data_IF_425871361265
#
_entry.id   IF_425871361265
#
_cell.length_a   1.000
_cell.length_b   1.000
_cell.length_c   1.000
_cell.angle_alpha   90.00
_cell.angle_beta   90.00
_cell.angle_gamma   90.00
#
_symmetry.space_group_name_H-M   'P 1'
#
loop_
_entity.id
_entity.type
_entity.pdbx_description
1 polymer ?
#
# COMPACT_ATOMS: atom_id res chain seq x y z
N UNK A 1 -18.42 -20.81 7.90
CA UNK A 1 -18.83 -21.86 6.81
C UNK A 1 -18.34 -23.37 7.38
N UNK A 2 -19.46 -24.11 6.88
CA UNK A 2 -18.83 -25.91 6.91
C UNK A 2 -17.82 -25.96 6.17
N UNK A 3 -16.89 -26.53 6.37
CA UNK A 3 -16.02 -27.25 5.52
C UNK A 3 -16.05 -28.52 5.00
N UNK A 4 -16.28 -28.29 3.55
CA UNK A 4 -16.21 -29.43 2.57
C UNK A 4 -14.98 -30.37 2.75
N UNK A 5 -15.74 -31.79 3.04
CA UNK A 5 -14.80 -32.80 2.38
C UNK A 5 -15.28 -33.69 1.24
N UNK A 6 -14.30 -34.05 0.36
CA UNK A 6 -14.53 -34.65 -0.70
C UNK A 6 -13.73 -36.21 -0.53
N UNK A 7 -14.98 -37.35 -0.45
CA UNK A 7 -14.58 -38.51 -0.48
C UNK A 7 -14.71 -39.32 -1.85
N UNK A 8 -13.67 -39.98 -2.55
CA UNK A 8 -13.26 -40.79 -3.20
C UNK A 8 -13.17 -42.37 -3.27
N UNK A 9 -14.10 -43.35 -3.48
CA UNK A 9 -14.03 -44.22 -2.98
C UNK A 9 -14.96 -45.38 -3.99
N UNK A 10 -14.54 -46.20 -4.56
CA UNK A 10 -15.18 -46.86 -5.68
C UNK A 10 -16.61 -47.46 -4.99
N UNK A 11 -16.43 -48.03 -3.30
CA UNK A 11 -17.29 -48.68 -2.72
C UNK A 11 -18.29 -47.56 -2.24
N UNK A 12 -19.78 -47.85 -2.82
CA UNK A 12 -20.67 -47.04 -2.50
C UNK A 12 -20.93 -47.49 -1.38
N UNK A 13 -20.97 -48.22 -0.27
CA UNK A 13 -21.54 -48.17 1.58
C UNK A 13 -20.14 -47.74 2.29
N UNK A 14 -18.67 -47.49 1.50
CA UNK A 14 -17.45 -46.99 2.04
C UNK A 14 -18.05 -45.46 1.90
N UNK A 15 -18.14 -45.21 1.03
CA UNK A 15 -19.07 -43.70 0.84
C UNK A 15 -20.19 -43.19 1.62
N UNK A 16 -20.97 -43.95 1.23
CA UNK A 16 -22.38 -43.37 2.51
C UNK A 16 -21.82 -43.30 3.89
N UNK A 17 -20.62 -44.43 4.39
CA UNK A 17 -20.23 -44.49 5.59
C UNK A 17 -19.78 -43.04 6.15
N UNK A 18 -19.09 -42.94 5.73
CA UNK A 18 -18.09 -41.44 5.78
C UNK A 18 -18.63 -40.04 5.38
N UNK A 19 -19.94 -40.44 4.86
CA UNK A 19 -20.86 -39.27 4.69
C UNK A 19 -21.44 -39.22 6.27
N UNK A 20 -22.03 -40.25 6.37
CA UNK A 20 -23.08 -39.89 7.87
C UNK A 20 -21.84 -39.59 8.88
N UNK A 21 -20.67 -40.29 8.82
CA UNK A 21 -19.89 -40.10 10.22
C UNK A 21 -19.46 -38.49 10.18
N UNK A 22 -19.22 -37.76 8.82
CA UNK A 22 -18.61 -36.71 8.56
C UNK A 22 -19.66 -35.29 8.54
N UNK A 23 -20.96 -36.00 8.32
CA UNK A 23 -21.99 -35.07 8.18
C UNK A 23 -22.61 -35.23 10.11
N UNK A 24 -22.62 -36.14 10.63
CA UNK A 24 -22.77 -36.17 12.10
C UNK A 24 -22.02 -35.21 12.86
N UNK A 25 -20.74 -34.70 12.31
CA UNK A 25 -19.80 -33.97 13.05
C UNK A 25 -19.68 -32.79 12.22
N UNK A 26 -21.06 -32.18 11.72
CA UNK A 26 -20.76 -30.45 10.65
C UNK A 26 -19.77 -30.61 10.08
N UNK A 27 -19.15 -31.42 9.06
CA UNK A 27 -18.83 -31.12 7.99
C UNK A 27 -19.84 -31.03 6.58
N UNK A 28 -19.94 -30.49 5.88
CA UNK A 28 -19.98 -30.63 4.39
C UNK A 28 -19.46 -31.42 3.53
N UNK A 29 -20.45 -32.86 2.95
CA UNK A 29 -19.72 -34.26 2.02
C UNK A 29 -20.42 -34.02 1.07
N UNK A 30 -18.91 -34.09 -0.28
CA UNK A 30 -19.35 -34.47 -1.87
C UNK A 30 -19.04 -35.94 -1.69
N UNK A 31 -19.64 -36.96 -2.73
CA UNK A 31 -18.84 -38.38 -2.49
C UNK A 31 -18.37 -38.41 -4.59
N UNK A 32 -17.42 -38.59 -4.67
CA UNK A 32 -17.21 -39.00 -6.27
C UNK A 32 -17.00 -40.61 -5.84
N UNK A 33 -17.23 -41.68 -7.10
CA UNK A 33 -17.24 -42.74 -7.29
C UNK A 33 -16.34 -43.20 -7.93
N UNK A 34 -15.11 -42.51 -8.86
CA UNK A 34 -13.79 -42.85 -9.03
C UNK A 34 -12.77 -41.73 -9.34
N UNK A 35 -11.77 -42.01 -9.36
CA UNK A 35 -10.46 -41.04 -9.64
C UNK A 35 -10.96 -39.97 -10.39
N UNK A 36 -11.38 -40.26 -11.77
CA UNK A 36 -11.41 -39.47 -12.20
C UNK A 36 -12.87 -38.12 -11.95
N UNK A 37 -13.55 -38.59 -11.85
CA UNK A 37 -15.18 -37.77 -10.87
C UNK A 37 -14.23 -37.03 -9.86
N UNK A 38 -13.42 -37.50 -9.23
CA UNK A 38 -12.49 -36.76 -8.00
C UNK A 38 -12.09 -35.97 -8.36
N UNK A 39 -11.31 -36.08 -9.35
CA UNK A 39 -10.55 -34.63 -9.71
C UNK A 39 -11.20 -33.71 -10.47
N UNK A 40 -12.23 -33.91 -11.21
CA UNK A 40 -13.05 -32.95 -11.76
C UNK A 40 -14.13 -32.20 -10.73
N UNK A 41 -14.28 -32.93 -9.60
CA UNK A 41 -15.32 -32.35 -8.57
C UNK A 41 -13.91 -31.41 -7.42
N UNK A 42 -12.95 -31.81 -7.15
CA UNK A 42 -11.55 -30.81 -6.76
C UNK A 42 -11.43 -29.81 -7.50
N UNK A 43 -11.43 -29.42 -8.92
CA UNK A 43 -11.73 -28.41 -9.82
C UNK A 43 -12.47 -27.64 -9.78
N UNK A 44 -13.94 -28.20 -9.21
CA UNK A 44 -14.72 -27.50 -9.30
C UNK A 44 -15.18 -26.35 -8.31
N UNK A 45 -15.05 -27.73 -6.77
CA UNK A 45 -15.76 -27.68 -5.83
C UNK A 45 -14.56 -26.71 -4.61
N UNK A 46 -13.24 -27.17 -5.12
CA UNK A 46 -11.64 -26.48 -4.30
C UNK A 46 -12.54 -26.90 -2.17
N UNK A 47 -12.34 -28.38 -2.07
CA UNK A 47 -12.75 -28.83 -1.14
C UNK A 47 -12.12 -28.48 -0.51
N UNK A 48 -12.28 -28.63 1.41
CA UNK A 48 -11.01 -27.92 2.54
C UNK A 48 -10.26 -29.24 2.40
N UNK A 49 -10.23 -30.46 2.14
CA UNK A 49 -10.11 -32.02 2.17
C UNK A 49 -10.61 -33.14 1.08
N UNK A 50 -9.29 -34.17 0.41
CA UNK A 50 -10.02 -35.24 0.09
C UNK A 50 -9.61 -36.30 0.97
N UNK A 51 -10.49 -37.23 1.09
CA UNK A 51 -10.21 -38.14 1.35
C UNK A 51 -10.30 -39.32 0.59
N UNK A 52 -9.20 -40.17 0.11
CA UNK A 52 -8.86 -40.83 -1.13
C UNK A 52 -8.66 -42.33 -0.82
N UNK A 53 -9.37 -42.74 -1.67
CA UNK A 53 -9.17 -44.83 -1.60
C UNK A 53 -7.90 -44.87 -2.54
N UNK A 54 -6.77 -45.52 -2.20
CA UNK A 54 -5.65 -46.28 -2.89
C UNK A 54 -5.94 -47.16 -4.19
N UNK A 55 -6.55 -48.00 -4.39
CA UNK A 55 -7.74 -49.31 -4.71
C UNK A 55 -8.68 -48.75 -5.23
N UNK A 56 -8.88 -48.01 -6.62
CA UNK A 56 -9.77 -47.58 -7.71
C UNK A 56 -9.69 -48.28 -8.80
N UNK A 57 -10.47 -48.36 -10.09
CA UNK A 57 -10.68 -48.93 -11.11
C UNK A 57 -9.83 -47.63 -11.97
N UNK A 58 -9.05 -47.85 -12.96
CA UNK A 58 -8.80 -47.11 -14.22
C UNK A 58 -8.19 -45.61 -13.32
N UNK A 59 -8.20 -44.80 -12.28
CA UNK A 59 -7.07 -44.29 -11.69
C UNK A 59 -7.22 -44.22 -10.21
N UNK A 60 -5.97 -44.83 -9.95
CA UNK A 60 -5.74 -44.91 -8.74
C UNK A 60 -5.36 -44.02 -7.44
N UNK A 61 -5.72 -43.96 -6.24
CA UNK A 61 -5.71 -43.23 -5.44
C UNK A 61 -3.80 -42.26 -5.41
N UNK A 62 -3.19 -43.23 -5.94
CA UNK A 62 -1.61 -42.36 -6.03
C UNK A 62 -1.66 -41.49 -7.17
N UNK A 63 -1.99 -41.97 -8.46
CA UNK A 63 -1.79 -41.43 -9.79
C UNK A 63 -2.66 -40.28 -9.39
N UNK A 64 -4.31 -40.61 -9.03
CA UNK A 64 -4.67 -38.84 -8.48
C UNK A 64 -4.60 -38.37 -7.77
N UNK A 65 -3.65 -38.54 -6.75
CA UNK A 65 -2.27 -37.69 -5.61
C UNK A 65 -1.45 -37.02 -6.72
N UNK A 66 -0.89 -37.84 -7.57
CA UNK A 66 0.08 -37.27 -8.90
C UNK A 66 -0.26 -36.20 -9.27
N UNK A 67 -1.50 -36.40 -10.08
CA UNK A 67 -2.12 -35.55 -10.77
C UNK A 67 -2.41 -34.30 -9.89
N UNK A 68 -2.64 -34.39 -8.98
CA UNK A 68 -3.50 -33.11 -8.23
C UNK A 68 -2.33 -32.44 -7.79
N UNK A 69 -1.28 -32.83 -7.41
CA UNK A 69 0.25 -32.05 -7.30
C UNK A 69 0.39 -31.41 -8.81
N UNK A 70 0.81 -32.40 -9.53
CA UNK A 70 1.44 -31.63 -10.78
C UNK A 70 0.39 -30.33 -11.20
N UNK A 71 -1.22 -30.23 -11.01
CA UNK A 71 -2.04 -28.76 -10.99
C UNK A 71 -1.59 -28.00 -10.21
N UNK A 72 -0.86 -28.46 -9.21
CA UNK A 72 -0.38 -27.22 -8.17
C UNK A 72 -1.72 -26.67 -7.30
N UNK A 73 -2.46 -27.39 -6.89
CA UNK A 73 -3.65 -27.41 -6.11
C UNK A 73 -3.22 -27.78 -4.68
N UNK A 74 -3.43 -26.63 -4.13
CA UNK A 74 -3.00 -27.09 -2.37
C UNK A 74 -3.96 -27.24 -1.66
N UNK A 75 -4.76 -28.61 -1.84
CA UNK A 75 -5.55 -29.64 -1.25
C UNK A 75 -4.78 -30.40 -0.41
N UNK A 76 -5.29 -30.64 0.90
CA UNK A 76 -5.07 -31.77 2.05
C UNK A 76 -5.62 -33.02 1.30
N UNK A 77 -5.02 -34.12 0.99
CA UNK A 77 -5.31 -35.48 0.11
C UNK A 77 -4.85 -36.11 1.72
N UNK A 78 -5.83 -37.20 2.30
CA UNK A 78 -5.90 -38.27 2.70
C UNK A 78 -6.20 -39.65 2.17
N UNK A 79 -4.92 -40.53 2.41
CA UNK A 79 -5.32 -41.91 1.51
C UNK A 79 -5.74 -42.91 2.11
N UNK A 80 -6.64 -43.42 1.95
CA UNK A 80 -7.13 -44.76 2.62
C UNK A 80 -7.07 -46.02 1.98
N UNK A 81 -6.81 -46.79 2.88
CA UNK A 81 -6.12 -48.36 2.16
C UNK A 81 -6.47 -49.18 3.29
N UNK A 82 -6.79 -50.73 2.64
CA UNK A 82 -7.18 -51.93 3.24
C UNK A 82 -5.45 -52.63 3.09
N UNK A 83 -4.77 -52.51 2.62
CA UNK A 83 -3.67 -52.99 2.78
C UNK A 83 -2.42 -52.50 3.01
N UNK A 84 -1.99 -52.17 4.38
CA UNK A 84 -1.07 -51.40 4.52
C UNK A 84 0.63 -52.30 4.44
N UNK A 85 0.93 -52.36 2.73
CA UNK A 85 2.48 -52.45 3.44
C UNK A 85 2.99 -51.06 2.89
N UNK A 86 3.76 -51.40 3.96
CA UNK A 86 4.79 -49.58 4.55
C UNK A 86 5.44 -49.46 3.25
N UNK A 87 5.62 -49.98 2.08
CA UNK A 87 5.91 -48.78 1.06
C UNK A 87 5.44 -48.70 0.69
N UNK A 88 3.81 -48.41 0.32
CA UNK A 88 3.02 -47.70 -0.07
C UNK A 88 2.70 -46.63 0.44
N UNK A 89 2.70 -46.81 1.85
CA UNK A 89 2.38 -45.60 2.81
C UNK A 89 3.66 -44.60 2.60
N UNK A 90 4.55 -44.87 2.84
CA UNK A 90 6.10 -44.11 2.11
C UNK A 90 5.84 -43.27 1.06
N UNK A 91 5.04 -44.22 -0.20
CA UNK A 91 5.32 -43.94 -1.40
C UNK A 91 4.24 -42.43 -1.33
N UNK A 92 2.96 -42.90 -0.75
CA UNK A 92 2.06 -41.58 -0.85
C UNK A 92 2.42 -40.56 -0.38
N UNK A 93 2.87 -40.52 1.24
CA UNK A 93 4.13 -39.47 1.91
C UNK A 93 5.03 -38.84 1.32
N UNK A 94 5.31 -39.80 0.38
CA UNK A 94 7.06 -38.87 -0.72
C UNK A 94 6.19 -37.86 -1.70
N UNK A 95 5.22 -38.60 -2.36
CA UNK A 95 3.72 -37.65 -3.42
C UNK A 95 3.08 -36.73 -1.90
N UNK A 96 3.32 -36.03 -1.20
CA UNK A 96 2.61 -35.35 -0.74
C UNK A 96 1.33 -35.39 0.07
N UNK A 97 1.11 -36.42 0.23
CA UNK A 97 0.02 -37.11 1.61
C UNK A 97 -0.10 -36.32 2.43
N UNK A 98 -1.39 -35.73 2.51
CA UNK A 98 -1.44 -34.72 4.23
C UNK A 98 -1.03 -36.31 5.14
N UNK A 99 -1.54 -37.41 5.11
CA UNK A 99 -1.83 -38.18 6.41
C UNK A 99 -2.13 -39.93 5.79
N UNK A 100 -2.41 -41.01 5.84
CA UNK A 100 -2.88 -42.19 5.34
C UNK A 100 -4.46 -42.77 6.69
N UNK A 101 -4.78 -43.30 6.33
CA UNK A 101 -6.11 -44.25 7.27
C UNK A 101 -6.28 -45.60 6.76
N UNK A 102 -6.05 -46.41 7.60
CA UNK A 102 -5.82 -47.89 7.13
C UNK A 102 -7.42 -48.33 7.65
N UNK A 103 -8.01 -48.94 6.66
CA UNK A 103 -9.29 -49.65 6.94
C UNK A 103 -9.32 -51.07 7.49
N UNK A 104 -9.61 -51.38 8.73
CA UNK A 104 -11.08 -50.48 8.98
C UNK A 104 -10.76 -49.06 9.67
N UNK A 105 -11.17 -48.18 9.34
CA UNK A 105 -11.41 -46.86 9.83
C UNK A 105 -11.87 -46.77 11.43
N UNK A 106 -11.01 -45.86 12.19
CA UNK A 106 -11.29 -45.60 13.48
C UNK A 106 -12.46 -44.54 13.70
N UNK A 107 -13.15 -43.87 13.93
CA UNK A 107 -14.02 -42.82 13.74
C UNK A 107 -13.77 -41.73 14.65
N UNK A 108 -12.33 -42.04 15.54
CA UNK A 108 -12.03 -41.05 16.18
C UNK A 108 -10.92 -40.23 15.53
N UNK A 109 -9.38 -41.12 14.92
CA UNK A 109 -8.88 -41.17 14.08
C UNK A 109 -9.13 -40.22 12.58
N UNK A 110 -10.13 -40.70 12.20
CA UNK A 110 -10.77 -40.49 11.12
C UNK A 110 -10.78 -38.81 11.38
N UNK A 111 -11.76 -38.41 12.04
CA UNK A 111 -12.01 -37.34 12.48
C UNK A 111 -10.95 -36.34 12.78
N UNK A 112 -9.93 -36.96 13.66
CA UNK A 112 -8.49 -36.01 14.35
C UNK A 112 -7.88 -35.57 12.93
N UNK A 113 -7.90 -36.28 11.66
CA UNK A 113 -7.00 -36.10 11.10
C UNK A 113 -7.82 -35.52 9.73
N UNK A 114 -9.29 -35.38 9.27
CA UNK A 114 -10.12 -34.66 8.49
C UNK A 114 -9.93 -33.03 9.33
N UNK A 115 -9.44 -33.00 10.58
CA UNK A 115 -9.80 -31.53 11.84
C UNK A 115 -8.56 -31.15 11.04
N UNK A 116 -7.29 -32.05 11.40
CA UNK A 116 -5.36 -31.33 11.25
C UNK A 116 -5.79 -31.08 9.39
N UNK A 117 -6.35 -31.60 8.90
CA UNK A 117 -5.97 -31.70 7.23
C UNK A 117 -6.53 -30.17 6.86
N UNK A 118 -8.12 -30.18 7.34
CA UNK A 118 -9.00 -28.67 7.09
C UNK A 118 -8.28 -27.93 7.68
N UNK A 119 -7.42 -27.53 8.87
CA UNK A 119 -6.80 -26.38 9.78
C UNK A 119 -5.29 -25.66 8.61
N UNK A 120 -5.09 -27.53 8.13
CA UNK A 120 -3.76 -26.60 7.01
C UNK A 120 -4.06 -25.71 5.99
N UNK A 121 -5.24 -26.47 5.79
CA UNK A 121 -5.72 -25.54 4.55
C UNK A 121 -5.99 -24.33 5.16
N UNK A 122 -6.61 -24.36 5.91
CA UNK A 122 -7.06 -22.55 6.08
C UNK A 122 -5.94 -22.14 6.76
N UNK A 123 -4.45 -22.40 7.80
CA UNK A 123 -3.71 -21.92 7.51
C UNK A 123 -2.80 -21.78 6.62
N UNK A 124 -3.37 -22.72 5.39
CA UNK A 124 -1.84 -22.16 3.69
C UNK A 124 -2.46 -20.85 3.40
N UNK A 125 -4.13 -21.18 3.38
CA UNK A 125 -4.84 -19.66 2.95
C UNK A 125 -4.62 -18.48 3.80
N UNK A 126 -4.35 -18.18 4.57
CA UNK A 126 -4.24 -17.48 5.14
C UNK A 126 -2.74 -17.03 5.65
N UNK A 127 -1.93 -17.97 4.86
CA UNK A 127 -0.53 -17.18 4.79
C UNK A 127 -0.41 -17.28 3.24
N UNK A 128 -0.59 -17.70 2.43
CA UNK A 128 -1.08 -17.16 0.80
C UNK A 128 -1.34 -15.97 0.39
N UNK A 129 -2.22 -15.30 1.38
CA UNK A 129 -2.65 -13.80 1.86
C UNK A 129 -1.63 -13.06 2.50
N UNK A 130 -0.53 -13.98 3.42
CA UNK A 130 0.72 -13.74 3.76
C UNK A 130 1.89 -13.51 2.58
N UNK A 131 2.30 -14.13 1.96
CA UNK A 131 2.81 -14.20 0.19
C UNK A 131 2.37 -13.44 -0.64
N UNK A 132 1.41 -12.90 -0.59
CA UNK A 132 0.41 -11.49 -1.27
C UNK A 132 1.22 -10.23 -0.65
N UNK A 133 1.15 -10.59 0.81
CA UNK A 133 1.67 -9.57 2.03
C UNK A 133 3.17 -9.46 1.72
N UNK A 134 4.00 -10.39 1.82
CA UNK A 134 5.38 -10.19 1.77
C UNK A 134 5.67 -9.77 0.07
N UNK A 135 5.26 -10.08 -1.07
CA UNK A 135 5.50 -9.55 -2.33
C UNK A 135 5.29 -8.10 -1.93
N UNK A 136 4.05 -7.44 -1.31
CA UNK A 136 3.40 -6.27 -1.17
C UNK A 136 4.37 -5.68 -0.54
N UNK A 137 5.29 -6.45 0.44
CA UNK A 137 6.26 -6.11 1.47
C UNK A 137 7.67 -5.32 0.75
N UNK A 138 8.17 -6.28 -0.64
CA UNK A 138 8.79 -5.95 -1.52
C UNK A 138 8.84 -4.72 -2.54
N UNK A 139 7.55 -4.40 -2.15
CA UNK A 139 6.76 -3.53 -3.50
C UNK A 139 7.04 -1.65 -2.27
N UNK A 140 6.59 -1.78 -1.24
CA UNK A 140 6.84 -0.78 -0.43
C UNK A 140 7.97 -0.76 0.26
N UNK A 141 9.32 -1.05 -0.55
CA UNK A 141 10.90 -0.62 -0.29
C UNK A 141 10.98 0.92 -0.09
N UNK A 142 11.24 1.55 0.58
CA UNK A 142 11.86 3.26 0.32
C UNK A 142 13.22 3.28 -0.73
N UNK A 143 12.92 3.91 -1.65
CA UNK A 143 14.32 3.89 -3.02
C UNK A 143 14.96 4.89 -2.95
N UNK A 144 15.69 5.11 -3.07
CA UNK A 144 16.50 6.07 -3.03
C UNK A 144 18.31 6.15 -2.85
N UNK A 145 19.21 6.46 -3.04
CA UNK A 145 20.53 6.58 -3.17
C UNK A 145 21.18 7.56 -2.80
N UNK A 146 20.61 9.12 -2.62
CA UNK A 146 20.93 10.59 -2.67
C UNK A 146 22.09 10.30 -0.85
N UNK A 147 22.79 11.08 -0.83
CA UNK A 147 23.36 11.15 0.75
C UNK A 147 22.29 11.15 1.56
N UNK A 148 21.19 12.17 1.07
CA UNK A 148 19.99 12.96 2.13
C UNK A 148 19.47 10.84 2.44
N UNK A 149 18.86 10.69 1.80
CA UNK A 149 18.15 9.56 1.75
C UNK A 149 19.27 8.22 3.24
N UNK A 150 20.60 8.14 2.05
CA UNK A 150 21.05 7.32 3.15
C UNK A 150 21.86 7.75 4.47
N UNK A 151 21.16 8.98 4.71
CA UNK A 151 21.17 9.30 6.25
C UNK A 151 20.11 9.24 7.13
N UNK A 152 18.55 9.38 6.56
CA UNK A 152 17.57 8.59 7.05
C UNK A 152 17.19 7.44 6.91
N UNK A 153 17.93 6.68 6.12
CA UNK A 153 18.04 5.18 6.30
C UNK A 153 19.14 4.74 7.94
N UNK A 154 20.52 5.52 8.24
CA UNK A 154 21.04 5.14 9.33
C UNK A 154 20.52 5.48 10.38
N UNK A 155 19.15 7.15 10.68
CA UNK A 155 18.76 7.28 11.54
C UNK A 155 17.40 6.39 11.69
N UNK A 156 17.14 6.05 10.87
CA UNK A 156 15.69 4.90 11.30
C UNK A 156 16.18 3.27 11.74
N UNK A 157 17.77 3.13 11.31
CA UNK A 157 18.35 1.80 11.63
C UNK A 157 18.24 2.22 13.24
N UNK A 158 18.79 3.24 13.54
CA UNK A 158 19.14 3.58 14.79
C UNK A 158 17.99 3.70 15.98
N UNK A 159 16.83 4.08 15.93
CA UNK A 159 15.70 4.60 16.40
C UNK A 159 14.34 3.28 16.16
N UNK A 160 14.96 2.73 15.03
CA UNK A 160 13.86 0.91 15.36
C UNK A 160 14.24 0.51 16.23
N UNK A 161 15.23 0.13 17.10
CA UNK A 161 15.33 -0.38 18.05
C UNK A 161 14.44 -0.30 19.74
N UNK A 162 14.72 1.25 19.70
CA UNK A 162 14.36 2.11 20.45
C UNK A 162 12.50 2.30 20.65
N UNK A 163 12.08 2.18 21.86
CA UNK A 163 10.40 2.62 22.39
C UNK A 163 10.40 4.11 22.01
N UNK A 164 10.97 4.87 21.58
CA UNK A 164 11.31 6.70 21.68
C UNK A 164 10.13 6.85 20.31
N UNK A 165 8.90 7.90 20.98
CA UNK A 165 8.33 8.55 19.65
C UNK A 165 8.92 8.93 18.83
N UNK A 166 8.78 8.90 17.74
CA UNK A 166 9.24 9.39 16.35
C UNK A 166 8.46 10.70 16.05
N UNK A 167 9.11 11.76 14.93
CA UNK A 167 8.02 12.51 14.66
C UNK A 167 8.77 12.65 13.18
N UNK A 168 8.16 12.45 12.31
CA UNK A 168 8.19 12.22 10.52
C UNK A 168 7.53 13.85 9.95
N UNK A 169 8.59 14.76 9.40
CA UNK A 169 8.29 16.08 8.65
C UNK A 169 8.58 15.18 7.24
N UNK A 170 7.75 16.37 6.77
CA UNK A 170 8.13 16.64 4.98
C UNK A 170 6.53 16.97 4.42
N UNK A 171 6.94 17.54 3.11
CA UNK A 171 5.41 17.49 2.47
C UNK A 171 4.60 16.46 1.97
N UNK A 172 3.68 16.38 1.65
CA UNK A 172 2.65 15.25 0.97
C UNK A 172 3.20 15.24 -0.32
N UNK A 173 3.19 13.63 -0.25
CA UNK A 173 3.31 12.68 -0.93
C UNK A 173 5.30 12.17 -1.12
N UNK A 174 5.81 12.76 0.00
CA UNK A 174 7.42 12.64 0.66
C UNK A 174 7.55 10.91 0.70
N UNK A 175 6.73 10.54 1.29
CA UNK A 175 7.32 8.57 1.99
C UNK A 175 7.03 8.79 3.34
N UNK A 176 6.53 9.61 3.73
CA UNK A 176 6.56 9.69 5.18
C UNK A 176 5.88 8.28 5.97
N UNK A 177 4.52 7.77 5.32
CA UNK A 177 4.24 6.74 5.76
C UNK A 177 5.23 5.33 5.93
N UNK A 178 6.11 4.77 4.70
CA UNK A 178 6.74 4.06 4.33
C UNK A 178 8.12 4.20 4.96
N UNK A 179 8.60 5.64 5.61
CA UNK A 179 9.13 5.45 6.64
C UNK A 179 8.89 4.88 7.92
N UNK A 180 7.65 5.23 8.03
CA UNK A 180 6.75 4.56 9.68
C UNK A 180 6.85 3.30 9.27
N UNK A 181 6.51 2.40 8.02
CA UNK A 181 6.29 1.37 8.17
C UNK A 181 7.87 0.80 8.22
N UNK A 182 9.05 1.27 7.62
CA UNK A 182 10.36 0.99 7.72
C UNK A 182 10.95 1.09 9.17
N UNK A 183 10.62 1.79 10.26
CA UNK A 183 11.34 1.67 11.20
C UNK A 183 10.38 0.95 12.24
N UNK A 184 8.78 0.10 12.01
CA UNK A 184 8.46 -0.60 12.62
C UNK A 184 8.40 -1.93 12.29
N UNK A 185 8.94 -2.26 11.07
CA UNK A 185 9.54 -3.58 10.27
C UNK A 185 10.98 -4.04 10.98
N UNK A 186 11.63 -2.86 11.57
CA UNK A 186 13.19 -3.11 11.57
C UNK A 186 13.17 -2.96 13.15
N UNK A 187 12.14 -2.73 13.97
CA UNK A 187 11.72 -2.66 15.55
C UNK A 187 11.66 -4.32 16.05
N UNK A 188 12.03 -3.94 17.49
CA UNK A 188 11.47 -5.01 18.34
C UNK A 188 10.09 -5.26 18.20
N UNK A 189 9.31 -4.71 17.41
CA UNK A 189 8.27 -4.66 17.18
C UNK A 189 6.89 -5.11 16.51
N UNK A 190 8.39 -5.29 15.06
CA UNK A 190 8.16 -6.16 13.96
C UNK A 190 6.83 -7.10 13.84
N UNK A 191 6.70 -8.28 15.05
CA UNK A 191 5.94 -9.18 15.03
C UNK A 191 4.44 -8.93 15.38
N UNK A 192 3.90 -7.82 16.13
CA UNK A 192 2.98 -6.94 16.56
C UNK A 192 2.43 -6.13 15.74
N UNK A 193 1.31 -5.68 15.73
CA UNK A 193 0.54 -4.75 14.67
C UNK A 193 0.75 -3.38 14.79
N UNK A 194 0.96 -2.97 13.32
CA UNK A 194 1.24 -1.70 12.92
C UNK A 194 -0.38 -1.11 12.93
N UNK A 195 -0.71 -0.37 13.28
CA UNK A 195 -1.93 0.61 13.24
C UNK A 195 -2.06 2.15 12.83
N UNK A 196 -2.28 2.27 11.45
CA UNK A 196 -2.41 3.51 10.70
C UNK A 196 -3.41 4.21 10.99
N UNK A 197 -3.73 5.42 10.92
CA UNK A 197 -4.97 6.44 11.20
C UNK A 197 -4.38 7.49 10.61
N UNK A 198 -4.75 8.20 9.38
CA UNK A 198 -4.92 9.74 8.59
C UNK A 198 -5.83 10.47 9.52
N UNK A 199 -5.43 11.92 10.55
CA UNK A 199 -6.01 12.48 11.32
C UNK A 199 -6.95 13.04 10.15
N UNK A 200 -6.56 13.80 8.74
CA UNK A 200 -7.72 14.25 8.09
C UNK A 200 -8.46 14.04 7.49
N UNK A 201 -8.35 12.60 7.61
CA UNK A 201 -9.22 11.73 6.75
C UNK A 201 -10.49 11.46 7.17
N UNK A 202 -10.67 11.86 8.39
CA UNK A 202 -11.50 11.86 9.72
C UNK A 202 -12.01 12.53 10.27
N UNK A 203 -13.49 13.24 10.19
CA UNK A 203 -14.14 14.22 10.49
C UNK A 203 -13.85 14.33 12.37
N UNK A 204 -13.74 15.25 13.07
CA UNK A 204 -13.23 15.21 14.24
C UNK A 204 -13.97 14.92 14.99
N UNK A 205 -15.20 15.07 15.18
CA UNK A 205 -15.89 13.92 16.00
C UNK A 205 -15.98 12.70 16.00
N UNK A 206 -15.43 11.87 14.92
CA UNK A 206 -15.19 10.54 14.90
C UNK A 206 -13.71 10.44 15.21
N UNK A 207 -12.83 10.92 14.93
CA UNK A 207 -11.74 10.70 15.37
C UNK A 207 -10.94 10.29 16.42
N UNK A 208 -11.79 10.93 17.76
CA UNK A 208 -11.38 10.67 19.22
C UNK A 208 -12.00 9.53 19.29
N UNK A 209 -13.38 8.91 18.50
CA UNK A 209 -13.92 7.78 19.00
C UNK A 209 -13.26 6.80 18.09
N UNK A 210 -12.29 7.21 17.09
CA UNK A 210 -11.15 6.36 15.90
C UNK A 210 -10.37 5.68 17.05
N UNK A 211 -9.97 7.03 17.66
CA UNK A 211 -9.05 6.66 18.37
C UNK A 211 -8.79 5.90 19.65
N UNK A 212 -9.41 6.51 20.36
CA UNK A 212 -9.63 6.19 22.05
C UNK A 212 -11.08 4.75 22.05
N UNK A 213 -11.45 4.34 21.47
CA UNK A 213 -12.42 3.59 21.29
C UNK A 213 -13.64 4.29 21.92
N UNK A 214 -15.23 4.13 22.42
CA UNK A 214 -16.07 4.54 22.60
C UNK A 214 -16.95 3.54 23.50
N UNK A 215 -18.04 3.85 24.65
CA UNK A 215 -19.08 3.00 25.47
C UNK A 215 -20.12 3.20 24.17
N UNK A 216 -20.70 1.77 24.82
CA UNK A 216 -22.62 2.25 24.09
C UNK A 216 -23.59 3.47 24.83
N UNK A 217 -24.19 4.54 23.69
CA UNK A 217 -24.62 5.47 24.21
C UNK A 217 -23.43 6.66 24.33
N UNK A 218 -22.33 6.72 24.26
CA UNK A 218 -21.73 8.03 24.19
C UNK A 218 -21.80 9.15 23.28
N UNK A 219 -22.52 8.68 22.42
CA UNK A 219 -23.06 9.78 21.44
C UNK A 219 -24.18 9.66 20.28
N UNK A 220 -24.78 10.00 19.97
CA UNK A 220 -25.86 9.68 18.81
C UNK A 220 -25.29 8.84 17.87
N UNK A 221 -25.35 7.65 17.91
CA UNK A 221 -25.47 6.79 17.31
C UNK A 221 -24.40 5.70 17.15
N UNK A 222 -24.01 5.84 18.58
CA UNK A 222 -23.38 5.04 19.57
C UNK A 222 -24.45 3.80 19.42
N UNK A 223 -24.23 2.80 19.26
CA UNK A 223 -25.52 0.89 19.44
C UNK A 223 -24.80 0.50 20.05
N UNK A 224 -23.48 0.11 20.02
CA UNK A 224 -22.42 -0.63 20.52
C UNK A 224 -21.04 -0.37 20.65
N UNK A 225 -20.43 -0.54 21.87
CA UNK A 225 -18.97 -0.07 22.23
C UNK A 225 -17.96 -0.51 21.31
N UNK A 226 -17.19 0.35 20.91
CA UNK A 226 -15.97 -0.02 20.12
C UNK A 226 -15.00 0.01 20.76
N UNK A 227 -13.84 -0.83 20.11
CA UNK A 227 -12.65 -0.94 20.70
C UNK A 227 -11.62 0.58 19.88
N UNK A 228 -11.03 1.17 20.30
CA UNK A 228 -9.88 2.27 19.81
C UNK A 228 -9.00 1.67 18.98
N UNK A 229 -8.33 2.66 18.18
CA UNK A 229 -7.35 1.95 18.00
C UNK A 229 -6.07 1.95 18.50
N UNK A 230 -5.89 2.68 19.44
CA UNK A 230 -4.47 2.70 20.80
C UNK A 230 -4.74 0.85 21.32
N UNK A 231 -6.10 0.58 21.95
CA UNK A 231 -6.67 -0.64 22.13
C UNK A 231 -5.65 -1.78 20.80
N UNK A 232 -6.09 -1.62 19.64
CA UNK A 232 -5.83 -2.76 18.78
C UNK A 232 -4.27 -2.42 18.37
N UNK A 233 -3.27 -1.36 18.42
CA UNK A 233 -2.25 -1.08 18.18
C UNK A 233 -1.55 -1.89 20.04
N UNK A 234 -1.65 -2.26 20.79
CA UNK A 234 -1.22 -2.81 22.00
C UNK A 234 -0.32 -3.61 21.76
N UNK A 235 0.75 -3.31 22.48
CA UNK A 235 2.49 -4.79 22.01
C UNK A 235 2.98 -3.53 20.98
N UNK A 236 2.07 -3.51 20.17
CA UNK A 236 2.50 -2.50 18.48
C UNK A 236 3.23 -1.51 18.10
N UNK A 237 2.95 -0.64 16.89
CA UNK A 237 3.05 0.41 16.50
C UNK A 237 1.91 1.14 16.30
N UNK A 238 1.68 2.94 16.78
CA UNK A 238 0.43 3.46 16.01
C UNK A 238 0.78 4.46 15.47
N UNK A 239 0.82 4.33 13.81
CA UNK A 239 1.07 5.87 12.99
C UNK A 239 0.17 6.69 12.75
N UNK A 240 0.37 7.84 13.52
CA UNK A 240 -0.43 8.46 13.04
C UNK A 240 -0.05 9.95 12.43
N UNK A 241 -0.78 9.97 11.22
CA UNK A 241 -0.58 10.80 10.08
C UNK A 241 -1.36 12.09 10.18
N UNK A 242 -0.51 13.09 9.64
CA UNK A 242 -1.53 14.11 9.69
C UNK A 242 -1.65 14.71 10.85
N UNK A 243 -0.91 14.66 12.27
CA UNK A 243 -1.17 14.78 13.86
C UNK A 243 -1.52 16.32 13.95
N UNK A 244 -1.48 17.49 12.99
CA UNK A 244 -1.13 18.95 13.31
C UNK A 244 -2.67 18.81 12.90
N UNK A 245 -3.70 17.87 12.57
CA UNK A 245 -5.18 18.20 12.27
C UNK A 245 -6.01 17.87 13.44
N UNK A 246 -5.02 17.06 14.26
CA UNK A 246 -6.03 16.93 15.73
C UNK A 246 -6.26 18.09 16.25
N UNK A 247 -7.40 17.99 16.73
CA UNK A 247 -8.36 18.95 17.85
C UNK A 247 -7.84 19.20 19.09
N UNK A 248 -7.65 20.46 19.86
CA UNK A 248 -7.16 20.50 21.11
C UNK A 248 -6.98 19.89 21.96
N UNK A 249 -8.86 19.26 22.34
CA UNK A 249 -9.44 18.14 22.99
C UNK A 249 -8.42 16.62 22.73
N UNK A 250 -8.29 16.43 21.31
CA UNK A 250 -7.82 14.98 20.89
C UNK A 250 -6.39 15.02 21.31
N UNK A 251 -5.87 16.29 20.95
CA UNK A 251 -4.35 16.21 21.39
C UNK A 251 -4.18 16.42 23.01
N UNK A 252 -4.88 17.20 23.97
CA UNK A 252 -4.78 16.49 24.85
C UNK A 252 -4.83 15.48 25.87
N UNK A 253 -5.94 14.34 24.71
CA UNK A 253 -6.42 13.03 25.69
C UNK A 253 -4.80 12.29 25.32
N UNK A 254 -3.74 11.99 23.93
CA UNK A 254 -3.33 11.55 22.97
C UNK A 254 -1.91 12.04 24.11
N UNK A 255 -1.78 13.49 25.23
CA UNK A 255 -0.67 13.54 25.86
C UNK A 255 -0.66 12.50 27.10
N UNK A 256 -2.04 12.55 27.49
CA UNK A 256 -2.10 11.42 28.68
C UNK A 256 -1.51 10.46 27.94
N UNK A 257 -1.83 9.94 26.92
CA UNK A 257 -1.52 8.39 26.61
C UNK A 257 0.09 8.12 26.69
N UNK A 258 0.93 9.35 26.09
CA UNK A 258 2.32 9.30 25.86
C UNK A 258 2.83 10.20 27.02
N UNK A 259 2.04 10.28 28.04
CA UNK A 259 2.87 10.46 29.51
C UNK A 259 2.33 8.95 30.64
N UNK A 260 1.03 8.50 30.73
CA UNK A 260 0.96 7.62 31.43
C UNK A 260 0.72 5.80 31.11
N UNK A 261 0.69 5.95 29.94
CA UNK A 261 0.08 5.04 28.64
C UNK A 261 -1.18 4.31 29.59
N UNK A 262 -2.34 5.21 29.69
CA UNK A 262 -3.40 4.45 30.01
C UNK A 262 -4.79 6.06 29.16
N UNK A 263 -5.61 5.14 29.12
CA UNK A 263 -6.77 6.27 28.98
C UNK A 263 -8.42 6.33 28.63
N UNK A 264 -9.53 6.72 28.70
CA UNK A 264 -10.52 6.29 28.82
C UNK A 264 -11.55 6.00 27.42
N UNK A 265 -12.29 5.48 27.47
CA UNK A 265 -12.81 5.32 26.33
C UNK A 265 -13.75 6.61 26.03
N UNK A 266 -14.52 7.12 24.92
CA UNK A 266 -15.18 7.93 25.02
C UNK A 266 -16.95 7.87 25.49
N UNK A 267 -17.16 8.46 26.62
CA UNK A 267 -18.28 8.03 27.22
C UNK A 267 -18.18 7.13 27.93
N UNK A 268 -16.41 6.22 28.55
CA UNK A 268 -16.70 5.69 29.69
C UNK A 268 -15.48 6.36 30.76
N UNK A 269 -15.75 5.57 32.12
CA UNK A 269 -15.05 5.96 32.87
C UNK A 269 -13.57 4.59 33.20
N UNK A 270 -13.67 3.57 32.82
CA UNK A 270 -12.66 2.93 32.62
C UNK A 270 -11.25 3.23 31.99
N UNK A 271 -10.03 3.43 33.12
CA UNK A 271 -8.88 3.44 32.64
C UNK A 271 -8.10 2.38 32.20
N UNK A 272 -7.97 2.04 30.72
CA UNK A 272 -7.73 1.02 29.80
C UNK A 272 -5.80 1.19 29.93
N UNK A 273 -5.03 0.47 30.29
CA UNK A 273 -3.43 0.56 29.82
C UNK A 273 -3.34 0.19 28.48
N UNK A 274 -2.19 0.78 27.56
CA UNK A 274 -1.62 0.60 26.28
C UNK A 274 -0.05 0.76 26.41
N UNK A 275 0.69 -0.32 26.08
CA UNK A 275 1.72 -0.43 25.62
C UNK A 275 2.40 -0.34 24.20
N UNK A 276 2.10 0.58 24.01
CA UNK A 276 1.89 1.69 22.48
C UNK A 276 2.98 2.38 22.00
N UNK A 277 3.90 1.99 20.75
CA UNK A 277 4.47 2.92 20.40
C UNK A 277 4.18 4.03 19.06
N UNK A 278 4.01 4.85 19.50
CA UNK A 278 4.00 6.23 18.74
C UNK A 278 4.58 6.49 17.55
N UNK A 279 4.31 6.72 16.34
CA UNK A 279 5.21 7.43 15.42
C UNK A 279 3.88 8.39 14.92
N UNK A 280 4.47 9.78 14.83
CA UNK A 280 3.88 10.80 14.18
C UNK A 280 4.68 11.38 13.14
N UNK A 281 3.21 11.85 11.99
CA UNK A 281 3.84 12.50 10.79
C UNK A 281 3.09 13.96 10.65
N UNK A 282 3.65 14.66 10.12
CA UNK A 282 2.80 16.03 9.60
C UNK A 282 3.54 16.49 8.01
N UNK A 283 2.63 17.24 7.55
CA UNK A 283 3.37 18.07 6.53
C UNK A 283 3.49 19.84 7.20
N UNK A 284 2.86 20.05 7.87
CA UNK A 284 2.83 20.94 8.62
C UNK A 284 3.67 21.61 9.68
N UNK A 285 4.18 22.83 9.53
CA UNK A 285 5.09 23.13 10.58
C UNK A 285 4.30 23.57 12.10
N UNK A 286 5.06 22.85 13.22
CA UNK A 286 4.37 22.54 14.14
C UNK A 286 4.75 23.60 15.43
N UNK A 287 5.82 24.46 15.19
CA UNK A 287 6.06 25.83 15.95
C UNK A 287 5.38 26.87 15.16
N UNK A 288 4.74 27.01 14.28
CA UNK A 288 3.61 27.88 13.30
C UNK A 288 2.19 27.70 14.61
N UNK A 289 2.11 26.25 14.31
CA UNK A 289 0.41 25.39 14.91
C UNK A 289 0.75 26.02 16.53
N UNK A 290 1.69 25.92 16.99
CA UNK A 290 2.07 26.25 18.38
C UNK A 290 1.32 27.85 18.82
N UNK A 291 2.31 28.49 17.41
CA UNK A 291 2.32 30.75 17.54
C UNK A 291 0.46 30.25 17.45
N UNK A 292 0.00 29.64 16.42
CA UNK A 292 -1.44 30.17 16.02
C UNK A 292 -2.31 29.40 17.06
N UNK A 293 -1.96 28.74 17.96
CA UNK A 293 -2.98 28.00 19.36
C UNK A 293 -3.50 27.16 18.87
N UNK A 294 -2.89 26.44 17.34
CA UNK A 294 -3.82 25.07 16.71
C UNK A 294 -3.60 24.17 17.01
N UNK A 295 -2.06 23.96 17.94
CA UNK A 295 -1.26 22.62 18.30
C UNK A 295 -0.53 23.01 19.85
N UNK A 296 -0.65 22.03 20.61
CA UNK A 296 -0.16 21.96 21.95
C UNK A 296 1.30 22.06 22.31
N UNK A 297 1.78 23.24 22.87
CA UNK A 297 3.41 22.47 23.19
C UNK A 297 3.99 21.83 23.65
N UNK A 298 3.17 21.44 25.27
CA UNK A 298 3.57 20.48 25.84
C UNK A 298 3.04 18.97 25.17
N UNK A 299 2.56 18.84 24.03
CA UNK A 299 2.33 17.76 23.23
C UNK A 299 3.50 17.58 22.33
N UNK A 300 3.73 18.79 21.91
CA UNK A 300 4.68 18.87 20.56
C UNK A 300 6.56 18.44 21.26
N UNK A 301 6.90 18.75 22.23
CA UNK A 301 7.75 18.41 23.16
C UNK A 301 8.08 16.78 23.48
N UNK A 302 6.62 16.55 23.79
CA UNK A 302 6.31 14.88 24.05
C UNK A 302 6.95 13.87 22.54
N UNK A 303 6.30 14.63 21.75
CA UNK A 303 6.59 13.61 20.44
C UNK A 303 7.80 14.02 19.78
N UNK A 304 8.49 14.86 19.96
CA UNK A 304 9.66 15.65 19.04
C UNK A 304 10.63 14.76 20.14
N UNK A 305 10.77 13.73 20.21
CA UNK A 305 11.80 12.68 20.90
C UNK A 305 13.45 12.69 20.08
N UNK A 306 12.49 11.98 18.94
CA UNK A 306 13.34 11.39 17.85
C UNK A 306 12.88 12.45 16.15
N UNK A 307 13.35 13.13 15.46
CA UNK A 307 13.01 13.76 14.19
C UNK A 307 13.55 13.41 12.59
N UNK A 308 12.63 12.97 11.89
CA UNK A 308 12.94 12.20 10.86
C UNK A 308 12.48 13.66 10.00
N UNK A 309 13.23 14.55 9.21
CA UNK A 309 12.55 15.39 8.19
C UNK A 309 12.84 14.52 6.64
N UNK A 310 12.00 14.27 5.95
CA UNK A 310 12.12 13.84 4.65
C UNK A 310 12.07 14.75 4.07
N UNK A 311 13.14 15.46 2.53
CA UNK A 311 13.35 15.91 1.47
C UNK A 311 12.03 15.77 0.75
N UNK A 312 11.88 17.04 0.01
CA UNK A 312 10.77 17.09 -1.13
C UNK A 312 11.88 16.52 -2.52
N UNK A 313 11.07 15.89 -3.27
CA UNK A 313 11.72 15.32 -4.38
C UNK A 313 12.53 16.01 -5.23
N UNK A 314 12.44 17.30 -5.20
CA UNK A 314 12.92 18.37 -6.23
C UNK A 314 14.67 18.73 -5.46
N UNK A 315 14.56 18.41 -4.16
CA UNK A 315 15.77 18.55 -3.37
C UNK A 315 16.79 17.26 -3.71
N UNK A 316 15.90 16.04 -3.86
CA UNK A 316 16.99 15.04 -4.00
C UNK A 316 16.62 14.29 -5.56
N UNK A 317 16.94 14.66 -6.76
CA UNK A 317 16.42 14.86 -8.23
C UNK A 317 16.82 13.40 -8.52
N UNK A 318 18.35 13.36 -8.16
CA UNK A 318 19.40 12.19 -8.55
C UNK A 318 18.82 10.55 -8.20
N UNK A 319 17.67 10.84 -7.29
CA UNK A 319 16.86 9.23 -7.02
C UNK A 319 15.53 9.22 -7.70
N UNK A 320 15.33 10.28 -9.15
CA UNK A 320 14.08 10.18 -9.47
C UNK A 320 14.46 8.71 -10.69
N UNK A 321 15.57 8.70 -11.11
CA UNK A 321 15.42 7.56 -12.26
C UNK A 321 15.22 6.02 -11.75
N UNK A 322 15.88 6.29 -10.23
CA UNK A 322 15.52 4.52 -9.40
C UNK A 322 14.28 4.87 -8.79
N UNK A 323 13.36 5.64 -8.64
CA UNK A 323 12.09 5.72 -8.09
C UNK A 323 11.22 5.08 -9.29
N UNK A 324 11.46 5.65 -10.55
CA UNK A 324 10.52 5.65 -12.02
C UNK A 324 10.93 4.18 -12.26
N UNK A 325 12.12 3.70 -12.47
CA UNK A 325 12.37 2.22 -12.49
C UNK A 325 11.58 1.11 -12.10
N UNK A 326 11.36 1.77 -10.20
CA UNK A 326 10.85 0.64 -9.15
C UNK A 326 9.29 0.67 -9.43
N UNK A 327 8.59 1.94 -9.92
CA UNK A 327 7.09 2.15 -10.13
C UNK A 327 6.51 1.49 -11.55
N UNK A 328 7.53 1.82 -12.50
CA UNK A 328 7.21 1.61 -13.74
C UNK A 328 7.02 -0.15 -13.88
N UNK A 329 8.12 -0.93 -13.26
CA UNK A 329 7.97 -2.28 -12.73
C UNK A 329 6.71 -2.75 -12.18
N UNK A 330 6.74 -2.22 -11.08
CA UNK A 330 5.23 -2.23 -10.45
C UNK A 330 3.77 -2.18 -11.43
N UNK A 331 4.04 -1.10 -11.42
CA UNK A 331 2.42 -0.71 -12.38
C UNK A 331 2.47 -1.87 -13.52
N UNK A 332 3.47 -2.02 -14.55
CA UNK A 332 3.50 -3.08 -15.69
C UNK A 332 3.26 -4.20 -15.08
N UNK A 333 3.61 -4.37 -14.01
CA UNK A 333 3.28 -6.10 -13.52
C UNK A 333 1.69 -6.12 -13.16
N UNK A 334 1.55 -4.97 -12.26
CA UNK A 334 -0.20 -4.78 -11.70
C UNK A 334 -1.10 -4.82 -12.98
N UNK A 335 -0.76 -3.96 -13.88
CA UNK A 335 -1.52 -3.75 -15.27
C UNK A 335 -1.20 -5.01 -16.48
N UNK A 336 -0.36 -6.05 -16.41
CA UNK A 336 -0.29 -7.05 -17.00
C UNK A 336 0.33 -5.97 -18.73
N UNK A 337 1.26 -5.40 -18.33
CA UNK A 337 1.40 -4.70 -19.69
C UNK A 337 3.31 -4.79 -19.56
N UNK A 338 3.99 -5.04 -20.70
CA UNK A 338 4.86 -5.15 -21.30
C UNK A 338 5.63 -3.89 -21.22
N UNK A 339 5.89 -2.78 -20.33
CA UNK A 339 6.48 -1.91 -20.51
C UNK A 339 7.51 -1.83 -19.64
N UNK A 340 8.45 -1.21 -19.92
CA UNK A 340 10.15 -1.21 -19.23
C UNK A 340 10.87 0.34 -18.81
N UNK A 341 10.38 1.43 -19.48
CA UNK A 341 10.85 2.70 -18.86
C UNK A 341 10.38 3.93 -19.75
N UNK A 342 11.03 5.02 -19.49
CA UNK A 342 10.83 5.86 -20.19
C UNK A 342 12.06 6.28 -21.21
N UNK A 343 11.96 6.59 -22.38
CA UNK A 343 13.09 6.85 -23.15
C UNK A 343 13.76 8.08 -22.33
N UNK A 344 15.50 8.31 -23.32
CA UNK A 344 16.04 9.24 -22.34
C UNK A 344 15.60 10.77 -22.53
N UNK A 345 14.55 11.17 -23.46
CA UNK A 345 13.83 12.46 -23.48
C UNK A 345 12.77 12.87 -22.41
N UNK A 346 12.16 11.68 -22.34
CA UNK A 346 11.34 11.72 -21.40
C UNK A 346 11.69 11.97 -19.99
N UNK A 347 12.94 10.98 -19.33
CA UNK A 347 13.47 10.61 -18.44
C UNK A 347 13.71 12.13 -17.91
N UNK A 348 14.34 12.98 -18.97
CA UNK A 348 15.24 14.67 -18.67
C UNK A 348 13.90 15.49 -18.44
N UNK A 349 12.56 15.37 -18.73
CA UNK A 349 11.77 16.01 -18.42
C UNK A 349 11.50 15.65 -16.85
N UNK A 350 11.06 14.01 -16.77
CA UNK A 350 10.79 14.10 -15.23
C UNK A 350 11.83 14.49 -14.43
N UNK A 351 13.09 14.49 -14.60
CA UNK A 351 14.08 15.05 -13.60
C UNK A 351 13.90 16.60 -13.66
N UNK A 352 13.64 17.25 -14.79
CA UNK A 352 14.23 18.48 -14.80
C UNK A 352 12.33 19.14 -13.70
N UNK A 353 11.70 18.28 -13.57
CA UNK A 353 10.07 19.00 -12.46
C UNK A 353 10.70 18.69 -11.59
N UNK A 354 9.71 19.58 -11.08
CA UNK A 354 9.77 19.93 -9.59
C UNK A 354 9.13 18.96 -8.28
N UNK A 355 8.15 18.63 -9.19
CA UNK A 355 7.28 17.82 -8.27
C UNK A 355 6.46 18.11 -6.50
N UNK A 356 5.96 18.94 -7.11
CA UNK A 356 4.94 19.57 -5.97
C UNK A 356 4.29 18.53 -5.33
N UNK A 357 3.74 17.62 -5.43
CA UNK A 357 3.19 16.38 -5.13
C UNK A 357 3.91 15.31 -4.63
N UNK A 358 5.22 15.92 -5.01
CA UNK A 358 6.52 14.74 -4.97
C UNK A 358 6.44 12.98 -5.22
N UNK A 359 6.97 12.09 -4.61
CA UNK A 359 6.73 10.82 -5.01
C UNK A 359 4.78 10.50 -5.55
N UNK A 360 3.98 10.69 -4.81
CA UNK A 360 2.75 10.79 -4.95
C UNK A 360 2.72 11.20 -6.45
N UNK A 361 2.55 12.44 -6.86
CA UNK A 361 2.66 12.75 -8.27
C UNK A 361 3.41 11.89 -9.05
N UNK A 362 4.51 11.88 -8.89
CA UNK A 362 5.70 10.98 -9.66
C UNK A 362 4.97 9.16 -10.00
N UNK A 363 4.02 8.91 -8.76
CA UNK A 363 3.74 7.42 -8.91
C UNK A 363 2.30 7.52 -10.16
N UNK A 364 1.77 8.78 -9.89
CA UNK A 364 0.00 8.71 -10.96
C UNK A 364 0.69 9.12 -11.88
N UNK A 365 1.98 10.03 -11.95
CA UNK A 365 2.16 10.33 -13.61
C UNK A 365 2.75 9.11 -14.26
N UNK A 366 3.39 8.60 -14.02
CA UNK A 366 3.96 6.88 -14.36
C UNK A 366 2.61 6.00 -15.11
N UNK A 367 1.91 5.86 -13.15
CA UNK A 367 0.54 4.86 -13.37
C UNK A 367 -0.06 5.26 -14.67
N UNK A 368 -0.30 6.36 -15.02
CA UNK A 368 -1.00 7.10 -16.09
C UNK A 368 -0.39 6.94 -17.47
N UNK A 369 1.08 6.98 -17.51
CA UNK A 369 1.49 6.71 -18.75
C UNK A 369 1.79 5.09 -19.16
N UNK A 370 2.03 4.25 -18.13
CA UNK A 370 1.26 2.69 -18.34
C UNK A 370 0.25 2.33 -18.99
N UNK A 371 -0.67 2.82 -18.01
CA UNK A 371 -2.26 2.46 -18.75
C UNK A 371 -2.41 3.10 -19.99
N UNK A 372 -1.77 4.50 -20.58
CA UNK A 372 -2.27 4.99 -21.85
C UNK A 372 -1.77 4.24 -22.65
N UNK A 373 0.21 3.68 -22.87
CA UNK A 373 1.07 3.06 -23.42
C UNK A 373 0.36 1.68 -24.24
N UNK A 374 1.11 1.56 -25.45
CA UNK A 374 0.51 0.82 -26.09
C UNK A 374 1.65 -0.14 -26.45
N UNK A 375 3.09 0.60 -26.07
CA UNK A 375 4.78 0.50 -26.32
C UNK A 375 5.26 0.22 -25.23
N UNK A 376 6.53 -0.74 -25.58
CA UNK A 376 7.20 -1.18 -24.29
C UNK A 376 8.17 -0.18 -23.56
N UNK A 377 8.31 1.09 -24.26
CA UNK A 377 8.87 2.37 -24.04
C UNK A 377 8.16 3.43 -24.40
N UNK A 378 8.22 3.47 -23.24
CA UNK A 378 7.50 5.73 -23.23
C UNK A 378 8.16 6.36 -23.59
N UNK A 379 7.34 7.91 -24.21
CA UNK A 379 7.99 8.87 -25.23
C UNK A 379 7.74 10.17 -24.08
N UNK A 380 7.84 11.36 -24.04
CA UNK A 380 7.57 13.01 -23.94
C UNK A 380 5.88 12.58 -24.22
N UNK A 381 5.21 12.15 -25.39
CA UNK A 381 3.58 12.32 -25.86
C UNK A 381 3.05 11.37 -24.67
N UNK A 382 3.75 10.46 -23.71
CA UNK A 382 3.04 9.95 -22.77
C UNK A 382 2.90 10.72 -21.47
N UNK A 383 3.77 11.49 -21.31
CA UNK A 383 3.38 12.73 -20.16
C UNK A 383 2.09 13.32 -19.96
N UNK A 384 1.71 13.85 -18.85
CA UNK A 384 0.55 14.60 -19.00
C UNK A 384 1.38 16.13 -19.98
N UNK A 385 0.47 16.39 -20.28
CA UNK A 385 0.55 18.11 -20.67
C UNK A 385 1.27 19.40 -19.70
N UNK A 386 1.21 19.23 -18.31
CA UNK A 386 1.37 19.84 -17.31
C UNK A 386 2.92 19.29 -17.45
N UNK A 387 3.95 18.60 -17.60
CA UNK A 387 4.82 18.09 -17.64
C UNK A 387 5.64 18.49 -19.22
N UNK A 388 4.98 18.52 -20.13
CA UNK A 388 5.78 18.74 -21.44
C UNK A 388 5.46 19.99 -21.45
N UNK A 389 4.65 21.10 -20.55
CA UNK A 389 5.13 22.63 -20.83
C UNK A 389 5.93 23.11 -19.57
N UNK A 390 7.06 23.49 -20.05
CA UNK A 390 8.20 23.95 -19.39
C UNK A 390 7.18 25.40 -19.58
N UNK A 391 6.98 26.30 -18.82
CA UNK A 391 6.62 27.64 -18.53
C UNK A 391 8.11 28.45 -18.90
N UNK A 392 7.99 28.28 -20.44
CA UNK A 392 9.16 29.32 -20.32
C UNK A 392 8.51 30.95 -20.44
N UNK A 393 7.49 31.57 -20.02
CA UNK A 393 6.96 32.15 -19.97
C UNK A 393 7.09 33.13 -18.24
N UNK A 394 7.85 31.97 -17.34
CA UNK A 394 8.11 32.49 -16.29
C UNK A 394 9.78 32.95 -16.22
N UNK A 395 10.69 31.90 -16.83
CA UNK A 395 12.25 31.91 -16.82
C UNK A 395 12.59 33.65 -16.97
N UNK A 396 11.62 33.84 -17.42
CA UNK A 396 12.27 35.37 -18.36
C UNK A 396 11.90 36.33 -17.65
N UNK A 397 10.96 36.29 -16.76
CA UNK A 397 10.60 37.93 -15.47
C UNK A 397 11.82 37.81 -14.65
N UNK A 398 12.84 36.61 -14.27
CA UNK A 398 13.94 36.59 -13.51
C UNK A 398 14.68 37.74 -14.04
N UNK A 399 14.86 37.97 -14.81
CA UNK A 399 15.98 38.52 -15.75
C UNK A 399 15.98 40.01 -16.00
N UNK A 400 14.52 39.94 -15.49
CA UNK A 400 13.84 41.88 -15.78
C UNK A 400 14.48 43.05 -14.30
N UNK A 401 15.67 43.66 -14.80
CA UNK A 401 15.87 45.14 -13.87
C UNK A 401 15.40 45.68 -14.10
N UNK A 402 14.17 46.40 -12.95
CA UNK A 402 13.81 47.03 -12.32
C UNK A 402 13.15 47.65 -11.20
N UNK A 403 13.56 49.07 -10.88
CA UNK A 403 13.09 49.18 -9.17
C UNK A 403 11.87 49.77 -9.13
N UNK A 404 11.06 49.59 -10.06
CA UNK A 404 9.75 50.20 -10.23
C UNK A 404 8.76 49.20 -10.90
N UNK A 405 7.70 49.08 -10.31
CA UNK A 405 6.18 48.35 -11.44
C UNK A 405 6.76 48.84 -12.63
N UNK A 406 6.32 49.81 -12.80
CA UNK A 406 6.23 50.59 -14.25
C UNK A 406 7.64 50.21 -15.33
N UNK A 407 8.74 50.28 -14.63
CA UNK A 407 9.87 49.86 -15.35
C UNK A 407 9.71 48.33 -15.90
N UNK A 408 9.39 47.41 -14.45
CA UNK A 408 9.19 46.24 -15.02
C UNK A 408 8.10 46.00 -16.34
N UNK A 409 6.99 46.69 -15.86
CA UNK A 409 5.77 46.46 -17.03
C UNK A 409 6.34 46.96 -18.24
N UNK A 410 7.04 47.77 -18.41
CA UNK A 410 8.05 48.07 -19.55
C UNK A 410 9.01 47.35 -20.41
N UNK A 411 9.73 47.09 -19.53
CA UNK A 411 10.10 46.17 -20.30
C UNK A 411 10.00 44.88 -20.50
N UNK A 412 8.90 43.87 -19.87
CA UNK A 412 7.91 42.92 -20.50
C UNK A 412 7.33 43.71 -21.81
N UNK A 413 6.58 44.58 -21.83
CA UNK A 413 6.10 45.13 -22.94
C UNK A 413 7.07 44.93 -24.05
N UNK A 414 8.25 45.84 -24.13
CA UNK A 414 9.41 45.69 -25.18
C UNK A 414 9.91 44.26 -25.52
N UNK A 415 9.95 43.60 -25.31
CA UNK A 415 10.53 42.20 -25.48
C UNK A 415 9.70 40.80 -26.12
N UNK A 416 8.11 41.43 -25.29
CA UNK A 416 6.92 40.93 -25.85
C UNK A 416 6.77 41.24 -27.52
N UNK A 417 6.86 42.67 -27.10
CA UNK A 417 6.73 43.05 -29.05
C UNK A 417 8.63 42.89 -29.81
N UNK A 418 9.48 42.87 -29.36
CA UNK A 418 10.49 42.08 -30.05
C UNK A 418 10.29 40.54 -30.65
N UNK A 419 9.84 39.96 -29.38
CA UNK A 419 9.84 38.72 -29.52
C UNK A 419 8.66 38.43 -30.79
N UNK A 420 7.33 38.95 -31.15
CA UNK A 420 6.67 38.69 -31.67
C UNK A 420 6.80 39.64 -33.23
N UNK A 421 7.33 40.89 -33.25
CA UNK A 421 8.22 40.85 -34.35
C UNK A 421 9.27 40.25 -35.33
N UNK A 422 9.69 39.25 -33.74
CA UNK A 422 10.92 38.33 -34.39
C UNK A 422 9.93 37.39 -35.10
N UNK A 423 8.69 36.72 -34.69
CA UNK A 423 8.17 35.70 -35.34
C UNK A 423 7.23 35.58 -36.06
N UNK A 424 7.11 37.44 -36.55
CA UNK A 424 6.54 37.47 -37.45
C UNK A 424 7.19 38.24 -38.68
N UNK A 425 8.47 38.13 -38.57
CA UNK A 425 9.29 38.55 -39.73
C UNK A 425 9.54 39.90 -39.90
N UNK A 426 9.27 40.46 -39.33
CA UNK A 426 9.02 41.95 -38.93
C UNK A 426 8.27 42.37 -39.58
N UNK A 427 7.10 42.08 -39.77
CA UNK A 427 6.34 42.41 -40.30
C UNK A 427 5.02 43.15 -39.54
N UNK A 428 4.86 44.45 -39.37
CA UNK A 428 4.46 44.92 -38.22
C UNK A 428 2.69 45.20 -38.27
N UNK A 429 1.79 45.00 -39.55
CA UNK A 429 0.33 44.59 -39.59
C UNK A 429 0.28 43.34 -39.21
N UNK A 430 1.30 42.11 -39.79
CA UNK A 430 0.95 40.62 -38.99
C UNK A 430 1.00 40.96 -37.47
N UNK A 431 1.95 41.52 -37.08
CA UNK A 431 2.80 41.88 -35.48
C UNK A 431 1.35 42.29 -34.55
N UNK A 432 1.14 43.39 -35.51
CA UNK A 432 -0.09 43.92 -34.37
C UNK A 432 -1.72 43.02 -34.39
N UNK A 433 -1.78 41.89 -35.06
CA UNK A 433 -2.98 41.48 -35.44
C UNK A 433 -2.38 40.14 -34.25
N UNK A 434 -1.42 39.75 -34.42
CA UNK A 434 -0.74 38.97 -33.57
C UNK A 434 -0.77 39.28 -31.98
N UNK A 435 -0.61 39.91 -31.79
CA UNK A 435 -0.59 40.93 -30.00
C UNK A 435 -2.40 41.28 -29.85
N UNK A 436 -3.17 41.50 -31.11
CA UNK A 436 -4.46 41.86 -30.73
C UNK A 436 -4.34 43.60 -30.91
N UNK A 437 -3.30 44.07 -30.94
CA UNK A 437 -3.11 45.50 -30.63
C UNK A 437 -3.64 46.16 -32.08
N UNK A 438 -4.21 47.68 -32.39
CA UNK A 438 -4.36 48.69 -33.45
C UNK A 438 -2.45 48.67 -33.57
N UNK A 439 -2.41 49.07 -35.23
CA UNK A 439 -0.93 49.05 -35.61
C UNK A 439 -0.42 50.21 -35.30
N UNK A 440 -1.32 51.47 -34.92
CA UNK A 440 -1.15 52.77 -34.39
C UNK A 440 -0.28 52.56 -33.12
N UNK A 441 -1.05 51.54 -31.81
CA UNK A 441 -0.67 51.54 -31.07
C UNK A 441 0.74 51.17 -30.56
N UNK A 442 0.72 49.56 -31.71
CA UNK A 442 1.97 48.82 -31.52
C UNK A 442 2.99 49.72 -32.18
N UNK A 443 2.87 51.01 -33.03
CA UNK A 443 3.85 51.65 -33.73
C UNK A 443 4.43 52.61 -32.40
N UNK A 444 3.54 53.08 -31.66
CA UNK A 444 3.53 54.45 -30.69
C UNK A 444 4.48 53.33 -29.35
N UNK A 445 4.03 52.25 -29.12
CA UNK A 445 4.72 51.55 -28.09
C UNK A 445 6.60 51.29 -28.78
N UNK A 446 6.47 50.52 -29.95
CA UNK A 446 7.93 50.38 -30.40
C UNK A 446 8.89 51.89 -30.67
N UNK A 447 8.52 52.91 -30.84
CA UNK A 447 8.98 54.50 -30.70
C UNK A 447 9.01 54.67 -29.41
N UNK A 448 8.54 54.48 -28.53
CA UNK A 448 8.41 54.39 -26.76
C UNK A 448 9.65 53.64 -26.09
N UNK A 449 9.85 52.19 -26.69
CA UNK A 449 10.63 51.39 -26.02
C UNK A 449 12.02 51.70 -27.43
N UNK A 450 12.17 52.71 -28.01
CA UNK A 450 13.36 52.73 -29.24
C UNK A 450 13.92 51.49 -29.88
N UNK A 451 12.92 50.52 -30.31
CA UNK A 451 13.09 49.71 -31.30
C UNK A 451 13.58 50.04 -32.67
N UNK A 452 12.60 51.10 -33.48
CA UNK A 452 12.50 51.76 -33.94
C UNK A 452 12.80 53.52 -33.97
#
# INVERSE_FOLDING_TARGET
MSKLVLVVDDEQSVRETLRDILEDNCYRVELASNGQEGLDMIDRLNPDTVLLDIRMPEIDGIRALEIINKRGQHVPVILITAYGSTETTIEGMRLGAFDYLMKPLKINELLDTVKKATEVKAMVQRSGQAEHEVERAKDNIMVGKSPVMQNIYKTIGRVANSTATVLIRGESGTGKELVAEAIHANSVRRAYSFVKINCASIPENLLESELFGHEKGAFTGAVASKQGKFEMAHRGTIFLDEIAEMSLSTQAKLLRVLQDREFERVGGTETIRVDTRIVAATNKNLEKCIKDGTFREDLYYRINVVEIVLPPLRERKEDIPELVCHIIKRCSREHGKPVSGFDREAMTVLENYDWPGNIRELKNVCERAVLMSSRPLLTVEDLPHSLRKKDRRIEWLGEIQGDSLKEIVAEVEREVILKALAENNWNRTATAQALKINRSSLYAKMKEFGII
#
